data_IF_914518211169
#
_entry.id   IF_914518211169
#
_cell.length_a   1.000
_cell.length_b   1.000
_cell.length_c   1.000
_cell.angle_alpha   90.00
_cell.angle_beta   90.00
_cell.angle_gamma   90.00
#
_symmetry.space_group_name_H-M   'P 1'
#
loop_
_entity.id
_entity.type
_entity.pdbx_description
1 polymer ?
#
# COMPACT_ATOMS: atom_id res chain seq x y z
N UNK A 1 -21.28 -14.53 20.47
CA UNK A 1 -22.15 -13.80 19.67
C UNK A 1 -20.93 -12.93 18.99
N UNK A 2 -20.82 -13.15 17.94
CA UNK A 2 -20.03 -12.29 17.11
C UNK A 2 -21.23 -10.91 17.39
N UNK A 3 -20.11 -9.51 17.23
CA UNK A 3 -20.68 -8.64 17.23
C UNK A 3 -20.61 -8.16 16.08
N UNK A 4 -21.84 -7.50 15.13
CA UNK A 4 -21.71 -7.61 13.83
C UNK A 4 -20.57 -5.95 13.50
N UNK A 5 -19.40 -6.04 12.75
CA UNK A 5 -18.35 -5.29 12.84
C UNK A 5 -18.74 -3.49 11.94
N UNK A 6 -18.79 -2.67 12.00
CA UNK A 6 -19.01 -1.45 11.46
C UNK A 6 -18.36 -0.63 11.26
N UNK A 7 -17.29 -0.05 10.35
CA UNK A 7 -17.06 1.35 10.08
C UNK A 7 -17.22 2.16 9.59
N UNK A 8 -17.52 3.29 10.14
CA UNK A 8 -18.38 4.76 9.19
C UNK A 8 -19.72 4.33 8.72
N UNK A 9 -20.61 3.62 9.50
CA UNK A 9 -21.64 2.88 9.42
C UNK A 9 -21.64 1.82 8.27
N UNK A 10 -20.34 1.29 7.55
CA UNK A 10 -20.71 0.20 6.64
C UNK A 10 -20.09 -1.28 7.62
N UNK A 11 -21.10 -1.86 7.44
CA UNK A 11 -20.94 -3.29 7.67
C UNK A 11 -19.76 -4.45 7.27
N UNK A 12 -18.78 -4.52 8.16
CA UNK A 12 -17.36 -5.08 7.66
C UNK A 12 -17.12 -6.23 7.58
N UNK A 13 -17.28 -7.51 5.99
CA UNK A 13 -17.59 -8.54 6.55
C UNK A 13 -15.89 -9.22 5.82
N UNK A 14 -15.88 -10.60 5.62
CA UNK A 14 -14.22 -11.39 5.35
C UNK A 14 -14.15 -10.91 3.93
N UNK A 15 -15.44 -9.95 2.63
CA UNK A 15 -14.87 -9.68 1.53
C UNK A 15 -13.97 -8.35 1.70
N UNK A 16 -14.85 -7.38 2.98
CA UNK A 16 -13.78 -6.24 2.96
C UNK A 16 -12.62 -6.08 3.73
N UNK A 17 -12.32 -7.33 4.60
CA UNK A 17 -11.19 -7.61 5.30
C UNK A 17 -9.90 -8.01 4.25
N UNK A 18 -10.26 -9.06 3.64
CA UNK A 18 -9.54 -9.46 2.38
C UNK A 18 -9.25 -8.57 1.60
N UNK A 19 -10.21 -7.16 0.99
CA UNK A 19 -9.95 -6.15 0.01
C UNK A 19 -9.07 -5.04 0.75
N UNK A 20 -8.95 -4.85 1.95
CA UNK A 20 -8.07 -4.08 3.10
C UNK A 20 -6.47 -4.84 3.02
N UNK A 21 -6.53 -6.06 2.74
CA UNK A 21 -5.43 -6.56 2.98
C UNK A 21 -4.82 -6.53 1.79
N UNK A 22 -5.39 -6.86 0.68
CA UNK A 22 -4.83 -6.08 -0.64
C UNK A 22 -4.74 -4.80 -1.25
N UNK A 23 -5.55 -4.18 -0.88
CA UNK A 23 -5.14 -2.78 -1.10
C UNK A 23 -3.84 -2.06 -0.03
N UNK A 24 -3.55 -2.53 0.82
CA UNK A 24 -2.85 -1.72 1.83
C UNK A 24 -1.37 -3.00 1.58
N UNK A 25 -1.36 -3.81 0.87
CA UNK A 25 -0.26 -5.05 0.86
C UNK A 25 0.54 -5.49 2.39
N UNK A 26 -0.63 -5.39 3.30
CA UNK A 26 -1.05 -6.37 4.64
C UNK A 26 -1.53 -7.60 5.18
N UNK A 27 -0.98 -8.49 5.51
CA UNK A 27 -1.49 -9.35 5.53
C UNK A 27 -2.85 -9.47 7.33
N UNK A 28 -4.01 -9.41 6.75
CA UNK A 28 -5.25 -9.37 8.09
C UNK A 28 -6.07 -10.38 8.64
N UNK A 29 -5.04 -11.25 9.36
CA UNK A 29 -6.13 -12.57 9.23
C UNK A 29 -7.21 -12.81 9.34
N UNK A 30 -7.46 -12.35 10.33
CA UNK A 30 -9.33 -12.26 10.95
C UNK A 30 -9.95 -10.94 10.92
N UNK A 31 -11.01 -11.41 11.56
CA UNK A 31 -12.19 -10.27 11.55
C UNK A 31 -12.01 -9.29 12.56
N UNK A 32 -10.74 -10.12 13.92
CA UNK A 32 -11.04 -9.32 15.05
C UNK A 32 -9.74 -8.58 14.96
N UNK A 33 -8.63 -8.72 14.31
CA UNK A 33 -7.24 -7.96 13.91
C UNK A 33 -7.93 -6.97 13.47
N UNK A 34 -8.78 -7.03 12.20
CA UNK A 34 -9.47 -5.91 10.91
C UNK A 34 -10.11 -5.12 12.11
N UNK A 35 -11.20 -5.71 12.69
CA UNK A 35 -12.35 -4.68 13.79
C UNK A 35 -10.92 -3.74 14.67
N UNK A 36 -9.83 -4.51 15.54
CA UNK A 36 -8.68 -3.35 16.28
C UNK A 36 -8.18 -2.40 15.46
N UNK A 37 -7.85 -2.76 14.43
CA UNK A 37 -7.20 -1.93 13.59
C UNK A 37 -8.29 -0.52 12.50
N UNK A 38 -9.48 -0.90 12.57
CA UNK A 38 -10.79 0.07 12.05
C UNK A 38 -11.09 0.75 13.22
N UNK A 39 -11.29 0.14 14.74
CA UNK A 39 -10.93 0.98 15.78
C UNK A 39 -9.79 1.81 16.33
N UNK A 40 -8.73 1.36 16.00
CA UNK A 40 -7.61 2.35 16.16
C UNK A 40 -7.37 3.66 15.11
N UNK A 41 -7.91 3.24 13.67
CA UNK A 41 -7.91 4.20 12.91
C UNK A 41 -9.13 5.33 12.99
N UNK A 42 -9.85 5.18 14.33
CA UNK A 42 -11.18 5.83 14.53
C UNK A 42 -10.43 6.62 15.75
N UNK A 43 -9.47 6.80 16.41
CA UNK A 43 -8.79 7.39 16.88
C UNK A 43 -8.66 9.11 16.47
N UNK A 44 -8.41 10.19 16.94
CA UNK A 44 -8.18 11.47 16.82
C UNK A 44 -6.33 11.31 16.41
N UNK A 45 -5.70 10.73 16.77
CA UNK A 45 -4.33 11.02 16.46
C UNK A 45 -4.04 10.03 15.17
N UNK A 46 -5.19 9.23 14.66
CA UNK A 46 -5.02 8.48 13.24
C UNK A 46 -5.27 8.85 12.12
N UNK A 47 -6.07 10.07 12.04
CA UNK A 47 -6.23 11.29 11.04
C UNK A 47 -6.22 10.31 9.20
N UNK A 48 -5.00 10.39 8.88
CA UNK A 48 -4.00 9.94 7.50
C UNK A 48 -5.13 8.70 7.48
N UNK A 49 -4.90 7.28 8.32
CA UNK A 49 -5.25 6.28 8.21
C UNK A 49 -6.80 6.04 8.33
N UNK A 50 -7.35 6.64 9.12
CA UNK A 50 -8.76 6.87 8.67
C UNK A 50 -8.95 7.28 7.59
N UNK A 51 -8.67 8.19 7.16
CA UNK A 51 -8.64 8.91 5.78
C UNK A 51 -8.61 7.60 4.73
N UNK A 52 -7.72 7.13 4.82
CA UNK A 52 -7.42 5.62 3.84
C UNK A 52 -8.22 4.68 4.00
N UNK A 53 -8.41 4.23 5.18
CA UNK A 53 -9.72 2.98 5.24
C UNK A 53 -11.06 3.58 4.28
N UNK A 54 -11.61 4.97 4.86
CA UNK A 54 -12.62 5.22 4.13
C UNK A 54 -12.37 5.27 2.76
N UNK A 55 -11.38 5.72 2.41
CA UNK A 55 -11.08 5.50 0.72
C UNK A 55 -11.36 3.94 0.22
N UNK A 56 -10.33 3.09 0.97
CA UNK A 56 -10.12 1.79 0.59
C UNK A 56 -11.59 1.29 0.45
N UNK A 57 -12.41 1.56 1.36
CA UNK A 57 -13.89 0.93 1.33
C UNK A 57 -14.95 1.50 0.59
N UNK A 58 -14.96 2.56 -0.22
CA UNK A 58 -15.23 3.57 -0.69
C UNK A 58 -15.24 3.09 -2.29
N UNK A 59 -13.72 3.70 -1.95
CA UNK A 59 -13.32 3.37 -4.05
C UNK A 59 -12.90 2.49 -4.10
N UNK A 60 -12.32 1.06 -3.13
CA UNK A 60 -11.45 -0.24 -3.64
C UNK A 60 -9.87 0.45 -3.64
N UNK A 61 -9.83 1.51 -3.65
CA UNK A 61 -8.37 1.78 -4.07
C UNK A 61 -7.91 2.75 -2.85
N UNK A 62 -6.58 2.94 -2.55
CA UNK A 62 -5.86 3.96 -1.74
C UNK A 62 -4.86 4.08 -2.09
N UNK A 63 -4.09 4.95 -2.70
CA UNK A 63 -3.06 5.32 -3.13
C UNK A 63 -1.93 5.66 -1.53
N UNK A 64 -0.22 5.28 -1.60
CA UNK A 64 0.48 5.28 -1.00
C UNK A 64 0.60 6.93 0.07
N UNK A 65 0.51 7.86 -0.87
CA UNK A 65 0.42 9.24 -0.55
C UNK A 65 -0.57 9.88 0.07
N UNK A 66 -1.93 8.85 -0.08
CA UNK A 66 -3.05 9.59 0.78
C UNK A 66 -3.29 8.51 1.81
N UNK A 67 -2.41 8.53 2.59
CA UNK A 67 -2.81 7.95 4.22
C UNK A 67 -2.38 6.68 3.83
N UNK A 68 -2.39 5.91 3.06
CA UNK A 68 -1.90 4.44 2.70
C UNK A 68 -0.66 3.91 3.45
N UNK A 69 0.52 4.67 3.40
CA UNK A 69 2.09 4.70 4.34
C UNK A 69 1.34 4.39 6.22
N UNK A 70 0.45 5.22 6.31
CA UNK A 70 -0.11 5.90 7.97
C UNK A 70 -1.23 4.46 8.03
N UNK A 71 -2.07 3.57 7.58
CA UNK A 71 -2.40 2.82 7.37
C UNK A 71 -1.37 1.48 7.77
N UNK A 72 -0.82 1.53 6.53
CA UNK A 72 0.11 0.04 6.76
C UNK A 72 0.74 0.29 8.26
N UNK A 73 1.62 1.26 8.51
CA UNK A 73 2.28 1.64 9.68
C UNK A 73 0.80 0.80 10.78
N UNK A 74 -0.43 1.18 11.06
CA UNK A 74 -1.37 1.25 11.94
C UNK A 74 -1.24 -0.30 11.97
N UNK A 75 -1.65 -0.76 10.79
CA UNK A 75 -1.95 -2.54 10.32
C UNK A 75 -0.94 -3.29 11.53
N UNK A 76 0.91 -3.06 10.86
CA UNK A 76 1.49 -4.02 11.65
C UNK A 76 1.93 -3.33 13.06
N UNK A 77 1.48 -1.85 13.50
CA UNK A 77 1.21 -1.74 15.01
C UNK A 77 0.51 -2.54 15.99
N UNK A 78 -1.08 -2.75 15.13
CA UNK A 78 -2.08 -3.45 15.77
C UNK A 78 -1.56 -4.91 15.24
N UNK A 79 -1.15 -5.58 14.77
CA UNK A 79 -1.28 -6.44 14.53
C UNK A 79 0.12 -7.09 15.64
N UNK A 80 1.39 -6.09 15.98
CA UNK A 80 2.48 -6.81 16.67
C UNK A 80 1.81 -6.58 18.24
N UNK A 81 0.97 -5.65 18.22
CA UNK A 81 0.30 -4.90 20.00
C UNK A 81 -0.59 -6.71 20.45
N UNK A 82 -1.63 -7.40 19.24
CA UNK A 82 -2.09 -8.06 19.71
C UNK A 82 -1.73 -9.50 19.60
N UNK A 83 -0.34 -9.33 18.91
CA UNK A 83 0.72 -11.32 19.14
C UNK A 83 0.50 -11.91 18.11
N UNK A 84 -0.26 -11.05 16.94
CA UNK A 84 0.01 -12.11 15.53
C UNK A 84 1.53 -12.10 14.97
N UNK A 85 2.04 -13.14 15.34
CA UNK A 85 3.53 -13.80 14.52
C UNK A 85 3.19 -13.83 12.84
N UNK A 86 3.78 -12.72 12.26
CA UNK A 86 4.50 -13.55 11.10
C UNK A 86 5.12 -15.10 11.16
N UNK A 87 4.57 -16.01 10.39
CA UNK A 87 5.03 -17.12 10.05
C UNK A 87 6.43 -17.48 9.41
N UNK A 88 7.22 -17.89 9.68
CA UNK A 88 8.71 -18.10 8.56
C UNK A 88 8.54 -17.68 7.00
N UNK A 89 7.40 -18.59 6.47
CA UNK A 89 6.74 -18.31 5.37
C UNK A 89 6.03 -17.04 4.91
N UNK A 90 5.72 -16.29 5.50
CA UNK A 90 5.04 -14.51 5.23
C UNK A 90 6.04 -13.51 5.51
N UNK A 91 7.18 -13.98 6.23
CA UNK A 91 8.35 -13.08 6.05
C UNK A 91 9.16 -13.84 4.70
N UNK A 92 9.06 -15.01 4.60
CA UNK A 92 10.01 -15.01 3.12
C UNK A 92 9.14 -14.29 1.79
N UNK A 93 7.89 -14.68 2.02
CA UNK A 93 6.55 -14.00 1.16
C UNK A 93 6.77 -12.58 1.06
N UNK A 94 6.86 -11.55 1.85
CA UNK A 94 7.31 -10.54 1.86
C UNK A 94 8.32 -9.62 1.52
N UNK A 95 9.62 -10.47 1.76
CA UNK A 95 11.00 -10.49 1.18
C UNK A 95 10.47 -10.31 -0.41
N UNK A 96 10.42 -11.32 -1.14
CA UNK A 96 9.89 -11.73 -2.60
C UNK A 96 9.17 -10.58 -2.88
N UNK A 97 8.20 -10.66 -2.39
CA UNK A 97 7.15 -9.09 -2.22
C UNK A 97 8.51 -7.50 -2.67
N UNK A 98 8.80 -7.27 -1.77
CA UNK A 98 9.88 -5.97 -1.69
C UNK A 98 11.21 -6.56 -2.83
N UNK A 99 11.66 -7.31 -2.94
CA UNK A 99 12.72 -7.31 -4.01
C UNK A 99 11.78 -7.55 -5.51
N UNK A 100 10.99 -8.02 -5.87
CA UNK A 100 9.84 -7.38 -6.68
C UNK A 100 9.54 -6.17 -7.21
N UNK A 101 9.06 -5.93 -5.79
CA UNK A 101 8.65 -4.42 -6.35
C UNK A 101 10.03 -3.17 -6.82
N UNK A 102 11.47 -3.84 -5.73
CA UNK A 102 12.26 -2.90 -5.85
C UNK A 102 12.85 -2.94 -7.41
N UNK A 103 12.88 -4.81 -7.94
CA UNK A 103 13.02 -4.80 -9.09
C UNK A 103 12.52 -3.86 -10.37
N UNK A 104 11.01 -4.03 -10.12
CA UNK A 104 10.32 -3.43 -11.30
C UNK A 104 10.42 -1.43 -11.13
N UNK A 105 10.49 -1.28 -9.75
CA UNK A 105 10.84 0.38 -9.28
C UNK A 105 12.52 0.82 -10.34
N UNK A 106 13.32 0.09 -10.12
CA UNK A 106 14.64 -0.29 -11.24
C UNK A 106 14.20 -0.07 -12.87
N UNK A 107 13.56 -1.41 -13.22
CA UNK A 107 13.70 -1.39 -14.76
C UNK A 107 13.16 0.01 -14.73
N UNK A 108 11.70 0.89 -13.89
CA UNK A 108 10.91 1.91 -14.95
C UNK A 108 11.97 2.98 -14.19
N UNK A 109 12.97 2.72 -13.51
CA UNK A 109 14.04 3.76 -13.84
C UNK A 109 14.87 3.92 -14.84
N UNK A 110 15.75 2.96 -14.72
CA UNK A 110 16.57 2.14 -16.37
C UNK A 110 15.71 2.97 -17.64
N UNK A 111 14.22 2.51 -18.07
CA UNK A 111 14.10 2.89 -19.10
C UNK A 111 13.54 4.34 -19.39
N UNK A 112 13.50 4.96 -17.94
CA UNK A 112 13.53 6.73 -18.30
C UNK A 112 14.76 6.96 -18.55
N UNK A 113 16.00 6.30 -17.95
CA UNK A 113 16.96 6.98 -18.29
C UNK A 113 17.70 6.90 -19.58
N UNK A 114 17.21 5.90 -20.04
CA UNK A 114 17.37 5.25 -21.62
C UNK A 114 16.72 6.56 -22.60
N UNK A 115 15.25 6.94 -22.61
CA UNK A 115 14.85 7.60 -23.20
C UNK A 115 15.71 9.11 -22.84
N UNK A 116 15.84 9.50 -21.80
CA UNK A 116 16.06 10.88 -21.39
C UNK A 116 17.79 11.09 -22.34
N UNK A 117 18.71 9.86 -22.10
CA UNK A 117 19.68 9.71 -22.58
C UNK A 117 19.28 9.82 -24.48
N UNK A 118 18.49 9.22 -24.91
CA UNK A 118 18.23 9.16 -26.35
C UNK A 118 17.85 10.47 -27.10
N UNK A 119 16.78 11.49 -26.05
CA UNK A 119 16.10 12.23 -26.25
C UNK A 119 17.23 13.36 -26.26
N UNK A 120 18.63 13.82 -25.27
CA UNK A 120 19.71 14.16 -25.37
C UNK A 120 20.65 14.03 -26.56
N UNK A 121 20.67 13.13 -27.32
CA UNK A 121 22.03 12.63 -27.95
C UNK A 121 20.65 12.85 -29.67
N UNK A 122 19.63 12.48 -29.64
CA UNK A 122 18.44 13.10 -30.63
C UNK A 122 18.84 15.05 -31.18
N UNK A 123 18.49 15.61 -29.64
CA UNK A 123 19.00 16.96 -29.55
C UNK A 123 20.28 17.18 -29.88
N UNK A 124 21.32 16.87 -29.70
CA UNK A 124 22.67 17.07 -30.25
C UNK A 124 22.79 16.84 -31.59
N UNK A 125 22.10 15.65 -32.27
CA UNK A 125 22.61 15.37 -33.64
C UNK A 125 21.56 16.79 -34.44
N UNK A 126 20.40 17.07 -34.15
CA UNK A 126 19.56 18.17 -34.94
C UNK A 126 20.35 19.45 -35.00
N UNK A 127 21.10 19.79 -33.56
CA UNK A 127 21.94 21.08 -33.73
C UNK A 127 23.09 20.66 -34.65
N UNK A 128 24.12 20.02 -34.85
CA UNK A 128 25.24 19.30 -35.34
C UNK A 128 24.42 19.40 -37.05
N UNK A 129 23.28 19.14 -37.46
CA UNK A 129 22.80 18.98 -38.56
C UNK A 129 22.09 20.99 -38.85
N UNK A 130 22.24 21.15 -38.34
CA UNK A 130 20.94 22.71 -38.25
C UNK A 130 22.65 23.61 -38.73
N UNK A 131 23.53 23.49 -38.14
CA UNK A 131 25.08 24.53 -38.62
C UNK A 131 25.93 23.49 -39.56
N UNK A 132 25.45 22.55 -40.39
CA UNK A 132 25.96 22.51 -41.37
C UNK A 132 24.91 22.26 -42.93
#
# INVERSE_FOLDING_TARGET
MHSELFFKGKKITDRERKLLSEIFEEKIDDLYLCQSILLAAMRPENVLARSAFTRALTHKHCAYTDGGREARKLIRRIRRKLGYRLSISDRWERLKYTTKKVHRDFQEHDERIKEDIGDVIGATFRLIFFFL
#
